data_IF_151594770545
#
_entry.id   IF_151594770545
#
_cell.length_a   1.000
_cell.length_b   1.000
_cell.length_c   1.000
_cell.angle_alpha   90.00
_cell.angle_beta   90.00
_cell.angle_gamma   90.00
#
_symmetry.space_group_name_H-M   'P 1'
#
loop_
_entity.id
_entity.type
_entity.pdbx_description
1 polymer ?
#
# COMPACT_ATOMS: atom_id res chain seq x y z
N UNK A 1 23.59 -0.06 1.46
CA UNK A 1 21.78 -0.40 1.69
C UNK A 1 20.99 0.30 0.45
N UNK A 2 20.51 -0.93 -0.38
CA UNK A 2 19.79 -0.51 -1.34
C UNK A 2 18.29 0.64 -1.11
N UNK A 3 18.56 1.44 -1.81
CA UNK A 3 17.00 2.05 -2.12
C UNK A 3 15.56 1.00 -2.31
N UNK A 4 14.75 0.66 -1.23
CA UNK A 4 13.85 0.35 -1.65
C UNK A 4 12.88 0.95 -2.67
N UNK A 5 12.81 2.27 -2.73
CA UNK A 5 12.23 2.92 -3.35
C UNK A 5 12.55 3.21 -5.22
N UNK A 6 11.78 2.78 -5.72
CA UNK A 6 11.73 3.12 -7.13
C UNK A 6 11.61 4.21 -7.88
N UNK A 7 12.06 5.22 -8.17
CA UNK A 7 11.89 6.50 -8.95
C UNK A 7 11.81 6.39 -10.58
N UNK A 8 11.10 7.73 -11.12
CA UNK A 8 10.34 7.82 -12.11
C UNK A 8 11.78 8.38 -12.49
N UNK A 9 12.36 7.45 -13.86
CA UNK A 9 13.49 8.21 -14.63
C UNK A 9 12.95 9.09 -15.53
N UNK A 10 11.63 9.19 -16.03
CA UNK A 10 11.08 10.33 -17.12
C UNK A 10 9.80 11.12 -16.60
N UNK A 11 9.30 11.96 -17.04
CA UNK A 11 8.20 11.73 -16.82
C UNK A 11 6.69 11.47 -17.74
N UNK A 12 5.40 11.35 -17.26
CA UNK A 12 4.61 10.77 -18.22
C UNK A 12 3.93 9.66 -17.45
N UNK A 13 2.88 8.72 -18.01
CA UNK A 13 2.80 7.68 -17.56
C UNK A 13 3.32 6.54 -16.98
N UNK A 14 3.02 6.02 -15.63
CA UNK A 14 3.68 4.20 -15.19
C UNK A 14 2.57 3.18 -16.31
N UNK A 15 3.35 2.22 -16.73
CA UNK A 15 2.57 1.24 -17.50
C UNK A 15 2.97 0.13 -16.63
N UNK A 16 2.68 -0.79 -15.86
CA UNK A 16 3.21 -1.75 -15.13
C UNK A 16 3.00 -3.02 -15.81
N UNK A 17 4.30 -3.71 -15.30
CA UNK A 17 4.40 -5.10 -16.86
C UNK A 17 4.26 -6.34 -15.44
N UNK A 18 3.57 -5.87 -14.08
CA UNK A 18 4.28 -6.66 -13.11
C UNK A 18 2.52 -6.47 -12.07
N UNK A 19 2.43 -7.41 -11.57
CA UNK A 19 1.43 -6.98 -9.88
C UNK A 19 2.02 -6.81 -8.74
N UNK A 20 1.39 -6.38 -7.46
CA UNK A 20 1.29 -6.23 -6.26
C UNK A 20 1.78 -7.71 -5.75
N UNK A 21 2.66 -8.01 -5.21
CA UNK A 21 2.96 -9.65 -4.52
C UNK A 21 3.91 -10.20 -5.70
N UNK A 22 4.26 -9.95 -6.48
CA UNK A 22 5.38 -10.77 -7.86
C UNK A 22 6.32 -10.52 -7.12
N UNK A 23 6.90 -11.66 -7.19
CA UNK A 23 8.42 -11.92 -7.11
C UNK A 23 9.61 -11.69 -8.78
N UNK A 24 10.70 -10.54 -7.98
CA UNK A 24 11.15 -9.78 -9.10
C UNK A 24 13.00 -10.28 -8.95
N UNK A 25 13.30 -10.23 -10.25
CA UNK A 25 15.27 -10.58 -10.09
C UNK A 25 15.88 -9.01 -10.68
N UNK A 26 16.76 -8.59 -9.95
CA UNK A 26 17.78 -7.35 -10.36
C UNK A 26 17.99 -6.95 -11.93
N UNK A 27 17.46 -6.13 -12.36
CA UNK A 27 17.89 -5.83 -13.96
C UNK A 27 15.89 -6.31 -14.57
N UNK A 28 15.38 -7.43 -13.97
CA UNK A 28 13.74 -7.24 -14.57
C UNK A 28 13.51 -6.14 -14.59
N UNK A 29 12.15 -6.32 -15.68
CA UNK A 29 11.72 -5.08 -16.50
C UNK A 29 10.36 -4.84 -15.49
N UNK A 30 9.89 -3.96 -14.41
CA UNK A 30 8.68 -4.35 -13.78
C UNK A 30 7.51 -3.07 -14.26
N UNK A 31 8.12 -2.07 -14.75
CA UNK A 31 7.20 -1.02 -15.61
C UNK A 31 7.85 -0.51 -16.67
N UNK A 32 7.40 0.59 -17.57
CA UNK A 32 7.66 1.41 -18.64
C UNK A 32 6.96 2.71 -18.01
N UNK A 33 8.02 3.67 -18.64
CA UNK A 33 7.40 5.27 -18.94
C UNK A 33 7.32 5.40 -20.84
N UNK A 34 6.63 5.52 -21.35
CA UNK A 34 6.58 5.22 -22.66
C UNK A 34 7.32 4.32 -23.32
N UNK A 35 8.31 4.34 -23.69
CA UNK A 35 9.55 3.39 -24.40
C UNK A 35 10.64 3.20 -23.28
N UNK A 36 10.82 3.94 -21.61
CA UNK A 36 11.88 4.10 -21.52
C UNK A 36 11.52 2.80 -20.19
N UNK A 37 12.64 1.74 -19.86
CA UNK A 37 12.14 0.67 -19.41
C UNK A 37 12.85 0.78 -18.00
N UNK A 38 11.69 0.38 -17.09
CA UNK A 38 12.32 0.38 -15.48
C UNK A 38 12.65 -0.71 -14.67
N UNK A 39 13.63 -0.71 -14.25
CA UNK A 39 13.96 -1.87 -13.68
C UNK A 39 14.41 -2.10 -12.42
N UNK A 40 14.14 -3.57 -11.68
CA UNK A 40 14.48 -3.72 -10.35
C UNK A 40 15.75 -3.65 -10.34
N UNK A 41 15.90 -3.36 -8.82
CA UNK A 41 17.60 -2.75 -8.39
C UNK A 41 18.30 -4.10 -7.35
N UNK A 42 17.29 -5.12 -7.16
CA UNK A 42 17.44 -6.25 -6.22
C UNK A 42 16.45 -7.15 -6.73
N UNK A 43 16.57 -8.02 -6.00
CA UNK A 43 15.81 -9.10 -5.97
C UNK A 43 15.26 -9.31 -4.78
N UNK A 44 13.69 -9.53 -5.02
CA UNK A 44 12.69 -8.91 -3.77
C UNK A 44 11.08 -9.21 -4.36
N UNK A 45 10.60 -8.43 -3.84
CA UNK A 45 8.99 -8.27 -4.23
C UNK A 45 8.60 -7.22 -4.16
N UNK A 46 7.24 -6.93 -5.14
CA UNK A 46 7.00 -5.71 -5.67
C UNK A 46 5.96 -5.57 -4.75
N UNK A 47 5.60 -4.47 -3.71
CA UNK A 47 4.83 -4.07 -2.36
C UNK A 47 3.89 -3.19 -2.98
N UNK A 48 4.04 -1.62 -4.10
CA UNK A 48 3.61 -0.73 -4.22
C UNK A 48 3.84 -0.41 -6.15
N UNK A 49 3.19 0.05 -6.67
CA UNK A 49 3.55 0.59 -7.82
C UNK A 49 1.96 2.05 -7.82
N UNK A 50 2.65 2.90 -8.59
CA UNK A 50 2.04 4.03 -8.91
C UNK A 50 0.54 3.53 -10.07
N UNK A 51 -0.77 3.83 -9.77
CA UNK A 51 -1.50 3.40 -10.97
C UNK A 51 -1.09 4.07 -12.34
N UNK A 52 -1.69 3.59 -13.13
CA UNK A 52 -1.34 4.04 -14.72
C UNK A 52 -1.49 5.26 -15.08
N UNK A 53 -3.12 5.92 -14.31
CA UNK A 53 -3.66 6.86 -14.42
C UNK A 53 -2.97 8.26 -14.08
N UNK A 54 -2.11 8.15 -13.20
CA UNK A 54 -1.33 8.86 -12.67
C UNK A 54 -0.59 9.40 -13.34
N UNK A 55 -0.25 11.07 -13.47
CA UNK A 55 0.75 11.54 -14.23
C UNK A 55 2.12 11.28 -13.41
N UNK A 56 3.37 11.19 -13.73
CA UNK A 56 4.41 11.09 -13.14
C UNK A 56 5.21 12.17 -13.50
N UNK A 57 5.92 12.87 -12.59
CA UNK A 57 7.39 13.74 -12.99
C UNK A 57 8.54 13.14 -12.48
N UNK A 58 9.82 13.18 -13.74
CA UNK A 58 11.09 12.33 -13.01
C UNK A 58 11.20 12.53 -11.88
N UNK A 59 11.89 11.86 -10.76
CA UNK A 59 12.36 11.53 -9.76
C UNK A 59 11.37 11.17 -8.48
N UNK A 60 9.80 10.97 -9.10
CA UNK A 60 8.80 10.75 -8.05
C UNK A 60 8.70 9.61 -7.88
N UNK A 61 8.60 9.18 -6.44
CA UNK A 61 8.34 7.43 -6.40
C UNK A 61 6.92 6.58 -7.13
N UNK A 62 7.70 5.89 -7.67
CA UNK A 62 6.89 5.30 -8.70
C UNK A 62 6.82 4.06 -7.69
N UNK A 63 7.34 2.94 -7.31
CA UNK A 63 7.64 2.29 -7.16
C UNK A 63 7.81 1.62 -5.73
N UNK A 64 7.84 0.52 -5.09
CA UNK A 64 8.33 -0.11 -3.83
C UNK A 64 8.92 -1.24 -3.66
N UNK A 65 10.03 -1.91 -3.39
CA UNK A 65 10.43 -3.25 -3.88
C UNK A 65 10.99 -3.54 -2.31
N UNK A 66 10.59 -4.76 -1.85
CA UNK A 66 10.96 -5.58 -0.75
C UNK A 66 11.88 -6.34 -0.79
N UNK A 67 13.26 -6.48 -0.30
CA UNK A 67 14.41 -7.45 -0.10
C UNK A 67 14.16 -8.64 0.29
N UNK A 68 13.33 -8.75 0.98
CA UNK A 68 12.65 -9.68 2.03
C UNK A 68 12.15 -10.79 1.12
N UNK A 69 11.35 -10.48 0.40
CA UNK A 69 11.00 -10.98 -0.67
C UNK A 69 9.71 -11.99 -0.52
N UNK A 70 8.88 -11.59 0.82
CA UNK A 70 7.53 -12.31 1.54
C UNK A 70 6.20 -11.54 1.08
N UNK A 71 5.79 -12.50 0.25
CA UNK A 71 4.46 -11.82 -0.63
C UNK A 71 3.87 -11.49 0.74
N UNK A 72 3.65 -12.73 2.08
CA UNK A 72 2.56 -12.13 3.34
C UNK A 72 2.65 -11.06 3.50
N UNK A 73 4.12 -9.85 3.11
CA UNK A 73 4.23 -8.82 3.77
C UNK A 73 3.28 -7.45 3.10
N UNK A 74 3.28 -7.97 1.77
CA UNK A 74 2.22 -7.23 1.06
C UNK A 74 0.60 -6.84 1.54
N UNK A 75 0.18 -8.26 2.06
CA UNK A 75 -1.32 -8.22 2.07
C UNK A 75 -1.61 -8.24 3.69
N UNK A 76 -0.64 -7.93 4.53
CA UNK A 76 -0.71 -8.17 5.95
C UNK A 76 -0.40 -6.84 6.17
N UNK A 77 -1.44 -6.26 7.68
CA UNK A 77 -1.40 -5.20 8.63
C UNK A 77 0.04 -5.54 9.67
N UNK A 78 0.94 -3.88 9.29
CA UNK A 78 2.24 -4.37 10.11
C UNK A 78 1.32 -4.33 11.86
N UNK A 79 2.61 -5.04 12.65
CA UNK A 79 2.03 -4.65 14.54
C UNK A 79 2.01 -3.06 14.37
N UNK A 80 2.97 -2.66 14.03
CA UNK A 80 2.87 -0.86 14.08
C UNK A 80 1.60 -0.08 13.70
N UNK A 81 1.21 -0.34 12.38
CA UNK A 81 -0.37 -0.33 11.75
C UNK A 81 -1.57 -0.49 12.92
N UNK A 82 -1.01 -1.76 13.54
CA UNK A 82 -2.24 -1.94 13.74
C UNK A 82 -2.19 -1.37 15.28
N UNK A 83 -1.18 -1.31 16.10
CA UNK A 83 -1.20 -0.66 17.61
C UNK A 83 -1.32 1.06 17.10
N UNK A 84 -1.42 1.73 16.18
CA UNK A 84 -2.15 2.85 15.85
C UNK A 84 -3.17 2.98 15.84
N UNK A 85 -3.98 2.14 14.69
CA UNK A 85 -5.21 2.00 14.61
C UNK A 85 -6.13 1.69 15.95
N UNK A 86 -5.72 0.52 16.56
CA UNK A 86 -5.96 0.31 17.73
C UNK A 86 -6.11 1.42 18.91
N UNK A 87 -4.91 1.95 18.77
CA UNK A 87 -5.02 3.33 20.01
C UNK A 87 -6.21 4.68 19.69
N UNK A 88 -5.92 4.55 18.46
CA UNK A 88 -6.91 5.38 17.76
C UNK A 88 -8.54 4.91 17.90
N UNK A 89 -9.00 3.89 17.67
CA UNK A 89 -10.13 2.93 18.05
C UNK A 89 -10.45 3.63 19.57
N UNK A 90 -9.18 3.06 20.49
CA UNK A 90 -9.89 3.25 21.75
C UNK A 90 -9.88 4.58 22.41
N UNK A 91 -9.46 5.85 21.52
CA UNK A 91 -9.76 6.94 21.74
C UNK A 91 -10.84 7.24 21.21
N UNK A 92 -11.66 7.31 20.44
CA UNK A 92 -12.40 7.34 19.58
C UNK A 92 -13.84 6.19 20.71
N UNK A 93 -13.92 5.13 20.71
CA UNK A 93 -14.50 4.51 22.13
C UNK A 93 -14.80 5.59 23.37
N UNK A 94 -14.06 5.89 23.64
CA UNK A 94 -13.38 6.40 25.12
C UNK A 94 -13.84 8.04 24.83
N UNK A 95 -14.25 8.52 23.93
CA UNK A 95 -15.00 10.25 23.82
C UNK A 95 -15.98 10.12 24.40
N UNK A 96 -16.46 10.99 25.04
CA UNK A 96 -17.70 11.75 25.49
C UNK A 96 -18.66 11.91 24.51
N UNK A 97 -18.20 12.85 23.25
CA UNK A 97 -18.79 13.14 21.87
C UNK A 97 -19.62 12.12 21.45
N UNK A 98 -18.76 10.89 21.44
CA UNK A 98 -19.20 9.89 20.42
C UNK A 98 -20.75 8.75 21.30
N UNK A 99 -20.80 8.87 22.45
CA UNK A 99 -21.55 8.15 23.25
C UNK A 99 -22.71 8.30 22.75
N UNK A 100 -23.71 9.60 22.23
CA UNK A 100 -24.86 9.21 21.64
C UNK A 100 -24.90 8.69 20.44
N UNK A 101 -23.81 8.25 19.63
CA UNK A 101 -23.43 7.59 18.54
C UNK A 101 -23.51 6.31 18.19
N UNK A 102 -23.07 5.76 19.69
CA UNK A 102 -22.43 4.62 19.84
C UNK A 102 -24.25 3.67 20.69
N UNK A 103 -24.58 4.40 21.47
CA UNK A 103 -25.52 4.07 22.12
C UNK A 103 -26.87 4.16 21.33
N UNK A 104 -27.06 4.41 20.13
CA UNK A 104 -28.33 4.35 19.19
C UNK A 104 -28.59 3.42 18.82
N UNK A 105 -28.31 2.59 18.81
CA UNK A 105 -28.08 0.88 17.90
C UNK A 105 -29.01 -0.21 19.15
N UNK A 106 -29.04 -0.16 20.10
CA UNK A 106 -29.01 -1.56 20.80
C UNK A 106 -30.26 -1.27 21.08
N UNK A 107 -31.46 -1.16 20.10
CA UNK A 107 -33.34 -1.39 20.76
C UNK A 107 -34.07 -1.76 19.49
N UNK A 108 -32.95 -2.39 18.50
CA UNK A 108 -33.78 -3.36 17.24
C UNK A 108 -33.36 -4.99 17.65
N UNK A 109 -34.06 -5.83 18.18
CA UNK A 109 -33.78 -6.94 18.81
C UNK A 109 -35.13 -7.20 19.93
N UNK A 110 -36.37 -7.34 19.72
CA UNK A 110 -36.88 -8.19 20.55
C UNK A 110 -38.70 -7.44 20.29
N UNK A 111 -39.49 -8.75 20.63
CA UNK A 111 -40.89 -8.55 19.75
C UNK A 111 -41.24 -9.03 18.51
N UNK A 112 -41.59 -10.11 18.11
CA UNK A 112 -42.56 -11.31 18.16
C UNK A 112 -42.02 -12.17 17.69
N UNK A 113 -42.12 -13.75 18.34
CA UNK A 113 -43.31 -14.25 19.03
C UNK A 113 -42.79 -15.73 19.32
#
# INVERSE_FOLDING_TARGET
MYSRVVRAPIDGHVKSAISIGDFVHAGQIIARIGEEPITALFDGVLRGIIHERVAVKRGMKIADLDAQGQREHCFTISDHSLAVGGGVLEAVLAAPQMRPYLLAKTNETSTDV
#
